data_IF_095155929432
#
_entry.id   IF_095155929432
#
_cell.length_a   1.000
_cell.length_b   1.000
_cell.length_c   1.000
_cell.angle_alpha   90.00
_cell.angle_beta   90.00
_cell.angle_gamma   90.00
#
_symmetry.space_group_name_H-M   'P 1'
#
loop_
_entity.id
_entity.type
_entity.pdbx_description
1 polymer ?
#
# COMPACT_ATOMS: atom_id res chain seq x y z
N UNK A 1 -14.84 -12.77 12.40
CA UNK A 1 -15.50 -13.01 11.11
C UNK A 1 -14.20 -12.39 10.35
N UNK A 2 -13.91 -13.42 9.31
CA UNK A 2 -13.05 -12.98 8.29
C UNK A 2 -13.56 -11.81 7.83
N UNK A 3 -13.29 -10.80 7.08
CA UNK A 3 -13.81 -9.55 6.09
C UNK A 3 -13.76 -10.08 5.02
N UNK A 4 -14.97 -9.62 4.01
CA UNK A 4 -14.99 -9.91 2.41
C UNK A 4 -14.40 -9.20 1.52
N UNK A 5 -14.07 -10.05 0.99
CA UNK A 5 -12.43 -9.43 -0.19
C UNK A 5 -13.45 -9.12 -1.59
N UNK A 6 -14.19 -7.73 -1.13
CA UNK A 6 -15.09 -7.55 -2.53
C UNK A 6 -14.46 -7.66 -3.97
N UNK A 7 -14.69 -8.09 -4.92
CA UNK A 7 -14.71 -7.95 -6.58
C UNK A 7 -15.61 -7.12 -6.89
N UNK A 8 -15.43 -6.84 -8.31
CA UNK A 8 -15.51 -5.74 -9.11
C UNK A 8 -17.07 -6.06 -8.92
N UNK A 9 -17.90 -7.76 -9.42
CA UNK A 9 -18.89 -7.75 -8.90
C UNK A 9 -19.64 -7.37 -7.64
N UNK A 10 -18.87 -8.08 -6.48
CA UNK A 10 -19.71 -8.55 -5.23
C UNK A 10 -19.33 -6.89 -4.16
N UNK A 11 -18.65 -6.11 -4.98
CA UNK A 11 -18.51 -4.53 -4.24
C UNK A 11 -19.71 -3.69 -4.21
N UNK A 12 -20.11 -3.26 -2.93
CA UNK A 12 -21.29 -2.01 -3.01
C UNK A 12 -20.90 -1.36 -4.70
N UNK A 13 -21.94 -0.33 -5.15
CA UNK A 13 -22.23 0.25 -6.52
C UNK A 13 -21.17 1.19 -6.43
N UNK A 14 -21.39 1.59 -4.90
CA UNK A 14 -20.39 3.15 -4.84
C UNK A 14 -18.83 3.06 -4.53
N UNK A 15 -18.01 1.79 -4.44
CA UNK A 15 -16.91 0.97 -4.37
C UNK A 15 -16.40 0.96 -5.55
N UNK A 16 -17.39 0.38 -6.74
CA UNK A 16 -16.56 -0.13 -7.61
C UNK A 16 -15.73 0.44 -8.95
N UNK A 17 -16.29 1.73 -8.78
CA UNK A 17 -15.41 2.48 -9.66
C UNK A 17 -13.95 2.92 -9.04
N UNK A 18 -13.85 3.08 -7.43
CA UNK A 18 -12.46 2.80 -6.89
C UNK A 18 -11.76 1.54 -6.79
N UNK A 19 -12.32 0.48 -7.03
CA UNK A 19 -11.79 -0.87 -7.31
C UNK A 19 -11.61 -0.71 -8.60
N UNK A 20 -12.00 -0.33 -9.07
CA UNK A 20 -11.96 -0.49 -11.22
C UNK A 20 -10.38 0.25 -11.23
N UNK A 21 -10.06 1.40 -10.39
CA UNK A 21 -9.14 2.52 -10.32
C UNK A 21 -7.76 1.55 -10.00
N UNK A 22 -7.87 1.22 -8.94
CA UNK A 22 -7.00 0.13 -8.23
C UNK A 22 -6.69 -0.84 -8.89
N UNK A 23 -7.70 -1.55 -9.62
CA UNK A 23 -6.88 -2.80 -10.75
C UNK A 23 -6.30 -1.92 -11.60
N UNK A 24 -6.70 -0.96 -11.98
CA UNK A 24 -5.48 -0.05 -13.29
C UNK A 24 -4.45 0.57 -13.19
N UNK A 25 -3.89 0.83 -11.61
CA UNK A 25 -3.08 1.41 -11.23
C UNK A 25 -2.27 0.30 -10.65
N UNK A 26 -2.67 -0.48 -10.23
CA UNK A 26 -1.68 -1.53 -9.55
C UNK A 26 -1.84 -2.87 -10.77
N UNK A 27 -2.42 -3.18 -11.48
CA UNK A 27 -2.62 -4.48 -12.29
C UNK A 27 -3.72 -5.46 -11.63
N UNK A 28 -3.93 -5.56 -10.01
CA UNK A 28 -4.73 -6.29 -9.85
C UNK A 28 -5.44 -5.49 -8.91
N UNK A 29 -6.45 -5.87 -8.10
CA UNK A 29 -6.92 -5.01 -6.55
C UNK A 29 -6.29 -5.71 -5.38
N UNK A 30 -5.72 -4.59 -4.75
CA UNK A 30 -5.07 -5.01 -3.53
C UNK A 30 -6.18 -5.45 -2.30
N UNK A 31 -6.10 -6.45 -1.38
CA UNK A 31 -6.74 -7.23 -0.61
C UNK A 31 -7.24 -5.53 0.12
N UNK A 32 -6.70 -5.21 0.79
CA UNK A 32 -6.94 -3.74 1.72
C UNK A 32 -7.59 -3.01 1.13
N UNK A 33 -7.76 -2.96 -0.18
CA UNK A 33 -8.71 -1.90 -1.11
C UNK A 33 -10.21 -2.51 -1.05
N UNK A 34 -10.47 -4.09 -1.27
CA UNK A 34 -11.63 -5.00 -1.73
C UNK A 34 -12.00 -5.38 -0.28
N UNK A 35 -11.34 -5.27 1.15
CA UNK A 35 -11.95 -4.91 2.36
C UNK A 35 -12.67 -3.37 2.52
N UNK A 36 -11.68 -2.58 2.22
CA UNK A 36 -12.24 -1.13 2.24
C UNK A 36 -13.93 -1.07 1.61
N UNK A 37 -13.66 -1.88 0.56
CA UNK A 37 -14.76 -1.30 0.16
C UNK A 37 -16.21 -1.95 0.34
N UNK A 38 -16.28 -2.60 1.78
CA UNK A 38 -17.58 -2.67 2.07
C UNK A 38 -17.92 -1.44 2.55
N UNK A 39 -16.56 -0.58 2.80
CA UNK A 39 -17.19 1.38 3.35
C UNK A 39 -16.83 2.09 2.51
N UNK A 40 -17.47 2.27 1.05
CA UNK A 40 -17.02 3.25 0.36
C UNK A 40 -16.34 4.36 0.61
N UNK A 41 -16.47 4.76 1.18
CA UNK A 41 -15.98 6.49 1.81
C UNK A 41 -14.81 6.52 2.89
N UNK A 42 -14.63 4.82 3.15
CA UNK A 42 -13.30 4.76 3.99
C UNK A 42 -12.44 4.66 2.36
N UNK A 43 -12.79 3.59 1.62
CA UNK A 43 -12.09 3.09 0.51
C UNK A 43 -11.41 4.45 0.13
N UNK A 44 -12.86 5.34 -0.48
CA UNK A 44 -11.97 7.12 -1.42
C UNK A 44 -10.77 7.53 -0.09
N UNK A 45 -11.09 8.06 1.01
CA UNK A 45 -10.29 8.63 1.61
C UNK A 45 -9.24 7.93 2.14
N UNK A 46 -8.94 6.20 1.99
CA UNK A 46 -7.40 5.89 1.77
C UNK A 46 -6.64 5.89 1.35
N UNK A 47 -7.38 5.74 -0.42
CA UNK A 47 -6.72 5.97 -2.26
C UNK A 47 -6.24 7.46 -1.81
N UNK A 48 -7.53 8.31 -0.97
CA UNK A 48 -6.54 9.75 -1.60
C UNK A 48 -5.92 10.50 -0.46
N UNK A 49 -5.45 9.78 0.53
CA UNK A 49 -4.72 9.83 2.08
C UNK A 49 -3.14 8.95 1.00
N UNK A 50 -3.54 8.24 0.38
CA UNK A 50 -2.00 7.49 -0.23
C UNK A 50 -1.48 8.44 -1.27
N UNK A 51 -2.37 8.63 -2.13
CA UNK A 51 -1.56 9.69 -3.10
C UNK A 51 -1.29 10.78 -2.75
N UNK A 52 -1.74 11.36 -1.96
CA UNK A 52 -1.21 12.76 -1.46
C UNK A 52 0.25 12.63 -0.61
N UNK A 53 -0.01 11.61 0.01
CA UNK A 53 1.63 11.23 0.62
C UNK A 53 2.35 11.08 -0.19
N UNK A 54 2.24 10.18 -1.57
CA UNK A 54 3.51 10.22 -2.51
C UNK A 54 3.60 11.65 -3.01
N UNK A 55 2.73 12.63 -2.75
CA UNK A 55 3.23 13.76 -3.46
C UNK A 55 3.97 14.60 -2.93
N UNK A 56 4.04 14.33 -1.45
CA UNK A 56 4.94 14.90 -0.37
C UNK A 56 6.42 15.07 -1.19
N UNK A 57 7.11 15.94 -0.01
CA UNK A 57 8.62 16.11 -0.73
C UNK A 57 9.26 14.89 -0.62
N UNK A 58 9.07 14.00 -0.66
CA UNK A 58 9.57 13.01 -0.16
C UNK A 58 10.08 11.81 -1.75
N UNK A 59 11.39 11.32 -1.60
CA UNK A 59 11.58 10.72 -3.25
C UNK A 59 10.90 9.02 -2.66
N UNK A 60 11.31 8.24 -3.65
CA UNK A 60 10.62 6.75 -3.14
C UNK A 60 11.14 6.36 -2.23
N UNK A 61 12.68 6.36 -2.12
CA UNK A 61 12.91 5.50 -0.88
C UNK A 61 13.00 6.16 0.03
N UNK A 62 12.34 7.67 0.43
CA UNK A 62 11.80 8.11 1.52
C UNK A 62 10.74 7.35 2.08
N UNK A 63 9.76 7.88 0.73
CA UNK A 63 8.59 6.72 1.26
C UNK A 63 8.19 5.30 1.64
N UNK A 64 9.48 4.76 0.98
CA UNK A 64 9.30 3.10 1.43
C UNK A 64 9.71 2.64 2.99
N UNK A 65 10.72 4.24 3.57
CA UNK A 65 11.24 3.98 4.75
C UNK A 65 9.66 4.14 5.82
N UNK A 66 9.40 5.26 5.35
CA UNK A 66 8.12 5.51 6.46
C UNK A 66 7.27 4.45 6.26
N UNK A 67 6.61 3.98 5.23
CA UNK A 67 6.03 2.83 5.07
C UNK A 67 6.12 1.70 5.58
N UNK A 68 7.47 1.46 5.51
CA UNK A 68 7.88 -0.38 5.76
C UNK A 68 8.26 -0.56 7.27
N UNK A 69 8.91 0.79 7.53
CA UNK A 69 8.83 1.37 9.08
C UNK A 69 7.88 0.72 10.29
N UNK A 70 6.83 1.83 9.89
CA UNK A 70 5.54 1.76 10.44
C UNK A 70 4.50 0.58 10.21
N UNK A 71 4.69 -0.19 9.37
CA UNK A 71 4.19 -1.90 8.89
C UNK A 71 5.10 -3.08 9.71
N UNK A 72 6.40 -2.35 9.89
CA UNK A 72 6.97 -3.10 10.96
C UNK A 72 7.16 -3.20 12.71
N UNK A 73 6.99 -2.00 12.85
CA UNK A 73 6.49 -1.44 14.16
C UNK A 73 5.20 -1.99 14.54
N UNK A 74 4.20 -2.09 13.88
CA UNK A 74 2.70 -2.76 13.75
C UNK A 74 2.62 -4.17 13.68
N UNK A 75 3.92 -4.65 13.27
CA UNK A 75 3.63 -6.34 12.74
C UNK A 75 2.63 -6.85 11.66
N UNK A 76 1.97 -5.49 10.52
CA UNK A 76 1.14 -5.79 9.78
C UNK A 76 1.81 -7.00 9.00
N UNK A 77 1.19 -8.00 9.23
CA UNK A 77 1.50 -9.54 7.71
C UNK A 77 1.31 -8.81 6.45
N UNK A 78 -0.09 -8.46 6.35
CA UNK A 78 -0.30 -7.86 4.99
C UNK A 78 0.70 -6.58 4.35
N UNK A 79 0.73 -5.81 5.43
CA UNK A 79 0.68 -4.20 4.21
C UNK A 79 2.62 -4.73 4.46
N UNK A 80 3.75 -5.44 5.08
CA UNK A 80 4.92 -6.12 5.11
C UNK A 80 5.34 -6.46 3.54
N UNK A 81 4.70 -7.37 2.94
CA UNK A 81 4.96 -7.96 1.41
C UNK A 81 4.20 -7.00 0.46
N UNK A 82 3.07 -6.02 1.07
CA UNK A 82 2.03 -5.51 -0.03
C UNK A 82 3.39 -4.31 -0.03
N UNK A 83 4.12 -3.79 0.53
CA UNK A 83 4.47 -2.33 0.33
C UNK A 83 6.27 -2.92 0.38
N UNK A 84 6.56 -4.35 0.41
CA UNK A 84 8.02 -4.34 -0.55
C UNK A 84 7.40 -4.58 -1.99
N UNK A 85 6.52 -5.08 -2.72
CA UNK A 85 6.49 -5.35 -3.98
C UNK A 85 5.86 -3.72 -4.76
N UNK A 86 5.29 -2.82 -3.90
CA UNK A 86 4.78 -1.58 -4.64
C UNK A 86 6.36 -0.25 -4.79
N UNK A 87 7.40 -0.99 -3.24
CA UNK A 87 8.81 -0.23 -3.38
C UNK A 87 9.89 -0.53 -4.93
N UNK A 88 9.46 -1.79 -4.96
CA UNK A 88 10.04 -2.88 -6.37
C UNK A 88 9.21 -2.02 -7.56
N UNK A 89 8.55 -1.84 -7.54
CA UNK A 89 7.75 -1.50 -8.79
C UNK A 89 7.69 0.26 -8.85
N UNK A 90 8.36 0.76 -7.97
CA UNK A 90 8.72 1.98 -7.74
C UNK A 90 10.63 2.20 -7.75
N UNK A 91 10.87 1.02 -8.26
CA UNK A 91 12.05 0.94 -8.72
C UNK A 91 12.98 1.37 -7.42
N UNK A 92 12.90 0.93 -6.08
CA UNK A 92 13.59 1.52 -4.89
C UNK A 92 14.59 0.16 -4.80
N UNK A 93 15.92 0.66 -4.72
CA UNK A 93 16.52 -0.20 -4.29
C UNK A 93 16.41 -1.40 -3.58
N UNK A 94 16.92 -2.55 -3.81
CA UNK A 94 16.96 -4.00 -3.09
C UNK A 94 17.67 -4.02 -1.86
N UNK A 95 18.66 -3.47 -1.94
CA UNK A 95 19.40 -3.30 -0.59
C UNK A 95 18.83 -2.33 0.52
N UNK A 96 18.16 -1.65 0.27
CA UNK A 96 17.32 -0.56 1.36
C UNK A 96 15.95 -1.62 1.73
N UNK A 97 15.53 -1.81 0.85
CA UNK A 97 14.12 -2.77 1.60
C UNK A 97 14.49 -3.56 2.26
N UNK A 98 15.67 -4.52 1.89
CA UNK A 98 16.47 -5.77 2.99
C UNK A 98 16.40 -5.52 3.89
N UNK A 99 17.62 -3.96 4.17
CA UNK A 99 17.87 -3.16 5.53
C UNK A 99 17.29 -3.23 6.06
N UNK A 100 15.51 -2.82 5.74
CA UNK A 100 14.59 -2.23 6.50
C UNK A 100 13.60 -3.48 6.98
N UNK A 101 13.63 -4.83 6.31
CA UNK A 101 13.10 -5.86 6.86
C UNK A 101 13.95 -6.36 7.33
N UNK A 102 15.54 -6.37 7.89
CA UNK A 102 16.23 -6.90 8.52
C UNK A 102 16.24 -6.18 9.72
N UNK A 103 15.79 -5.09 9.98
CA UNK A 103 16.23 -4.42 11.34
C UNK A 103 17.97 -3.61 11.29
N UNK A 104 18.30 -3.70 9.56
CA UNK A 104 19.86 -3.39 9.60
C UNK A 104 19.82 -2.15 9.20
N UNK A 105 21.17 -1.15 9.40
CA UNK A 105 21.46 0.34 8.96
C UNK A 105 21.47 0.34 7.73
N UNK A 106 20.48 1.00 6.93
CA UNK A 106 20.55 1.93 5.77
C UNK A 106 21.77 1.74 5.30
N UNK A 107 21.59 1.44 3.99
CA UNK A 107 22.75 2.12 2.78
C UNK A 107 23.15 3.01 2.30
N UNK A 108 22.20 4.29 2.68
CA UNK A 108 22.21 5.30 2.69
C UNK A 108 22.14 6.31 3.79
N UNK A 109 22.76 7.13 4.24
CA UNK A 109 22.41 8.68 5.17
C UNK A 109 21.22 9.42 4.94
N UNK A 110 20.71 9.36 4.18
CA UNK A 110 19.55 9.91 3.35
C UNK A 110 18.44 9.09 3.84
#
# INVERSE_FOLDING_TARGET
MPFTLHTLETAPQAARDELKNSAESFGWVPNLHAVLAEAPPVLTAYKNLHGLFQQSSFNTEELTVVWQSINLENKCHYCVPAHTTIAGMMEVDSGLINALLEDKVLPTEK
#
